data_IF_132218032084
#
_entry.id   IF_132218032084
#
_cell.length_a   1.000
_cell.length_b   1.000
_cell.length_c   1.000
_cell.angle_alpha   90.00
_cell.angle_beta   90.00
_cell.angle_gamma   90.00
#
_symmetry.space_group_name_H-M   'P 1'
#
loop_
_entity.id
_entity.type
_entity.pdbx_description
1 polymer ?
#
# COMPACT_ATOMS: atom_id res chain seq x y z
N UNK A 1 17.24 6.85 -11.73
CA UNK A 1 16.62 8.09 -11.89
C UNK A 1 16.86 9.19 -12.97
N UNK A 2 17.96 9.33 -14.05
CA UNK A 2 18.16 9.51 -15.21
C UNK A 2 17.05 8.83 -16.28
N UNK A 3 16.84 7.37 -16.72
CA UNK A 3 16.69 6.11 -17.37
C UNK A 3 14.54 7.08 -17.01
N UNK A 4 14.57 7.15 -16.15
CA UNK A 4 12.97 7.43 -15.83
C UNK A 4 12.69 8.99 -16.04
N UNK A 5 13.22 9.76 -16.33
CA UNK A 5 13.34 10.56 -16.87
C UNK A 5 13.26 11.18 -18.32
N UNK A 6 14.05 10.12 -19.22
CA UNK A 6 14.06 10.04 -20.27
C UNK A 6 12.97 9.40 -20.96
N UNK A 7 12.04 8.15 -20.14
CA UNK A 7 10.95 7.59 -20.66
C UNK A 7 9.86 8.57 -20.30
N UNK A 8 9.72 9.44 -19.17
CA UNK A 8 8.95 10.28 -19.13
C UNK A 8 8.88 11.64 -20.23
N UNK A 9 9.91 11.66 -20.58
CA UNK A 9 10.10 12.85 -21.72
C UNK A 9 9.75 12.13 -23.15
N UNK A 10 9.91 11.12 -23.30
CA UNK A 10 9.75 10.10 -24.81
C UNK A 10 8.29 10.24 -24.67
N UNK A 11 7.12 9.65 -23.41
CA UNK A 11 6.13 9.51 -23.05
C UNK A 11 5.48 10.80 -23.80
N UNK A 12 5.86 12.08 -22.77
CA UNK A 12 5.36 13.39 -22.99
C UNK A 12 5.41 13.34 -24.73
N UNK A 13 6.69 13.64 -25.32
CA UNK A 13 6.62 13.71 -27.15
C UNK A 13 5.87 12.85 -28.04
N UNK A 14 5.39 11.25 -27.53
CA UNK A 14 4.58 10.44 -27.85
C UNK A 14 2.99 11.37 -27.72
N UNK A 15 2.81 11.66 -26.80
CA UNK A 15 1.65 12.21 -26.63
C UNK A 15 0.84 13.57 -27.39
N UNK A 16 2.05 14.58 -27.72
CA UNK A 16 2.55 15.75 -28.00
C UNK A 16 2.13 15.57 -29.58
N UNK A 17 2.65 14.66 -29.78
CA UNK A 17 3.39 14.22 -31.19
C UNK A 17 1.26 13.72 -32.08
N UNK A 18 1.19 12.97 -31.41
CA UNK A 18 -0.29 12.28 -31.20
C UNK A 18 -1.28 13.05 -31.25
N UNK A 19 -1.46 14.17 -30.94
CA UNK A 19 -2.14 14.86 -30.98
C UNK A 19 -2.94 16.22 -31.52
N UNK A 20 -1.66 16.12 -32.85
CA UNK A 20 -0.79 17.31 -33.60
C UNK A 20 -1.02 16.40 -34.86
N UNK A 21 -2.49 17.25 -35.40
CA UNK A 21 -3.22 16.23 -36.72
C UNK A 21 -1.89 17.19 -38.11
N UNK A 22 -1.98 15.69 -39.04
CA UNK A 22 -0.82 16.39 -39.94
C UNK A 22 0.39 15.30 -40.22
N UNK A 23 0.74 14.26 -39.18
CA UNK A 23 1.80 13.49 -39.57
C UNK A 23 1.09 11.84 -39.39
N UNK A 24 1.85 11.14 -39.87
CA UNK A 24 1.53 9.72 -40.11
C UNK A 24 1.85 9.39 -38.46
N UNK A 25 0.69 7.97 -37.85
CA UNK A 25 1.13 7.90 -36.72
C UNK A 25 2.71 6.34 -36.85
N UNK A 26 3.14 6.11 -38.26
CA UNK A 26 4.29 5.66 -38.41
C UNK A 26 5.23 6.22 -38.56
N UNK A 27 5.28 7.99 -39.05
CA UNK A 27 6.46 8.82 -38.97
C UNK A 27 6.58 9.50 -37.76
N UNK A 28 5.41 9.49 -36.59
CA UNK A 28 5.46 9.48 -35.19
C UNK A 28 6.81 8.45 -34.47
N UNK A 29 5.98 7.10 -34.61
CA UNK A 29 6.62 6.00 -33.85
C UNK A 29 8.10 5.83 -34.45
N UNK A 30 8.49 5.83 -35.85
CA UNK A 30 9.66 6.48 -36.09
C UNK A 30 10.75 7.61 -35.38
N UNK A 31 10.04 8.79 -35.53
CA UNK A 31 10.61 9.91 -34.66
C UNK A 31 10.97 9.76 -33.44
N UNK A 32 10.10 9.12 -32.51
CA UNK A 32 10.28 9.21 -30.97
C UNK A 32 11.23 8.01 -30.99
N UNK A 33 11.14 6.88 -31.46
CA UNK A 33 12.01 5.87 -31.44
C UNK A 33 14.07 5.84 -31.67
N UNK A 34 13.56 6.60 -33.02
CA UNK A 34 15.20 7.06 -33.29
C UNK A 34 15.93 7.72 -32.11
N UNK A 35 14.96 9.29 -31.76
CA UNK A 35 15.45 9.76 -31.20
C UNK A 35 15.35 9.55 -29.85
N UNK A 36 15.07 9.02 -29.22
CA UNK A 36 14.78 8.18 -27.88
C UNK A 36 16.30 6.78 -27.42
N UNK A 37 16.61 6.50 -28.87
CA UNK A 37 17.64 5.23 -29.34
C UNK A 37 19.09 6.23 -29.14
N UNK A 38 18.93 7.47 -29.82
CA UNK A 38 19.51 8.19 -29.95
C UNK A 38 20.58 9.23 -29.22
N UNK A 39 19.09 10.03 -27.96
CA UNK A 39 20.18 10.12 -26.97
C UNK A 39 20.25 9.39 -25.77
N UNK A 40 19.82 8.46 -25.70
CA UNK A 40 20.50 7.12 -24.89
C UNK A 40 21.49 6.60 -25.03
N UNK A 41 22.27 6.61 -26.48
CA UNK A 41 23.79 6.50 -26.91
C UNK A 41 24.52 7.75 -27.25
N UNK A 42 23.90 8.80 -27.49
CA UNK A 42 24.82 9.73 -26.65
C UNK A 42 25.39 10.25 -25.34
N UNK A 43 24.66 10.16 -24.55
CA UNK A 43 24.82 10.29 -23.28
C UNK A 43 25.43 8.81 -23.13
N UNK A 44 25.03 7.62 -23.19
CA UNK A 44 25.99 6.28 -23.21
C UNK A 44 27.62 6.72 -23.51
N UNK A 45 28.03 7.41 -24.86
CA UNK A 45 28.89 7.94 -25.41
C UNK A 45 29.78 8.60 -24.16
N UNK A 46 28.79 9.94 -24.06
CA UNK A 46 29.39 10.84 -23.25
C UNK A 46 30.07 10.37 -21.71
N UNK A 47 29.00 9.48 -21.12
CA UNK A 47 29.59 8.78 -19.88
C UNK A 47 30.52 7.97 -19.69
N UNK A 48 31.14 7.29 -21.14
CA UNK A 48 32.04 6.37 -21.15
C UNK A 48 33.36 7.18 -20.94
N UNK A 49 33.44 8.40 -20.95
CA UNK A 49 34.62 9.29 -20.99
C UNK A 49 35.03 9.23 -19.48
N UNK A 50 33.93 9.02 -18.61
CA UNK A 50 34.45 9.28 -16.98
C UNK A 50 34.89 7.77 -16.81
N UNK A 51 35.20 6.99 -17.86
CA UNK A 51 36.14 5.99 -17.53
C UNK A 51 37.33 5.71 -17.42
N UNK A 52 37.83 6.75 -18.53
CA UNK A 52 39.22 7.18 -18.36
C UNK A 52 39.82 7.45 -17.31
N UNK A 53 39.30 7.85 -15.98
CA UNK A 53 40.15 8.53 -14.93
C UNK A 53 39.81 7.36 -13.70
N UNK A 54 39.39 6.51 -14.07
CA UNK A 54 39.24 5.29 -13.28
C UNK A 54 40.26 4.54 -12.87
N UNK A 55 39.88 3.82 -12.08
CA UNK A 55 41.28 3.16 -11.21
C UNK A 55 41.47 1.97 -12.23
N UNK A 56 42.70 1.54 -12.83
CA UNK A 56 43.12 0.08 -13.92
C UNK A 56 43.19 0.54 -15.21
N UNK A 57 42.59 1.88 -15.69
CA UNK A 57 42.25 2.48 -17.36
C UNK A 57 44.07 2.93 -17.49
N UNK A 58 45.04 2.13 -18.62
CA UNK A 58 45.65 2.58 -19.48
C UNK A 58 45.70 3.45 -20.55
N UNK A 59 46.46 4.31 -20.37
CA UNK A 59 46.04 6.18 -21.50
C UNK A 59 46.19 5.50 -22.59
N UNK A 60 46.81 4.51 -22.94
CA UNK A 60 47.82 4.09 -24.42
C UNK A 60 46.91 2.96 -25.23
N UNK A 61 46.31 2.47 -24.19
CA UNK A 61 45.83 0.77 -24.47
C UNK A 61 43.98 0.62 -24.26
N UNK A 62 43.87 0.69 -23.09
CA UNK A 62 42.63 1.15 -22.65
C UNK A 62 41.75 2.20 -23.07
N UNK A 63 42.48 3.90 -22.90
CA UNK A 63 42.16 5.08 -22.98
C UNK A 63 41.57 5.18 -23.76
N UNK A 64 42.64 4.75 -24.86
CA UNK A 64 42.53 5.26 -26.50
C UNK A 64 40.93 3.77 -27.32
N UNK A 65 40.77 2.91 -26.77
CA UNK A 65 39.70 2.27 -27.07
C UNK A 65 38.36 2.62 -26.70
N UNK A 66 38.39 2.98 -24.98
CA UNK A 66 37.38 3.84 -24.77
C UNK A 66 37.24 5.37 -25.63
N UNK A 67 37.81 5.65 -26.13
CA UNK A 67 38.05 7.38 -26.81
C UNK A 67 37.17 6.43 -27.87
N UNK A 68 37.75 6.19 -28.86
CA UNK A 68 37.30 5.16 -30.14
C UNK A 68 35.79 4.72 -29.93
N UNK A 69 35.70 3.50 -28.91
CA UNK A 69 33.77 3.58 -28.14
C UNK A 69 33.18 4.29 -28.19
N UNK A 70 33.82 5.56 -27.43
CA UNK A 70 32.45 6.51 -27.23
C UNK A 70 32.30 7.79 -28.60
N UNK A 71 33.61 7.45 -29.49
CA UNK A 71 33.28 8.49 -30.43
C UNK A 71 32.21 8.14 -31.20
N UNK A 72 32.17 6.60 -31.25
CA UNK A 72 30.98 5.89 -31.90
C UNK A 72 29.96 5.60 -31.46
N UNK A 73 30.01 5.73 -30.00
CA UNK A 73 28.78 5.58 -29.53
C UNK A 73 27.96 7.11 -29.56
N UNK A 74 28.44 8.02 -29.53
CA UNK A 74 27.75 9.48 -29.89
C UNK A 74 28.02 9.45 -31.41
N UNK A 75 28.45 9.11 -32.51
CA UNK A 75 28.25 9.29 -34.01
C UNK A 75 26.96 8.66 -34.24
N UNK A 76 26.62 7.24 -33.57
CA UNK A 76 25.59 6.79 -33.99
C UNK A 76 24.49 6.91 -32.98
N UNK A 77 24.59 7.67 -32.40
CA UNK A 77 23.08 8.55 -31.27
C UNK A 77 23.11 9.86 -32.25
N UNK A 78 23.73 10.54 -32.82
CA UNK A 78 24.04 11.60 -33.90
C UNK A 78 23.18 11.26 -35.06
N UNK A 79 23.82 9.90 -35.80
CA UNK A 79 23.05 9.50 -36.57
C UNK A 79 21.91 9.22 -36.54
N UNK A 80 21.46 8.55 -35.74
CA UNK A 80 19.99 8.10 -35.02
C UNK A 80 19.23 9.45 -35.12
N UNK A 81 19.63 10.41 -34.28
CA UNK A 81 18.14 11.68 -34.29
C UNK A 81 18.53 12.28 -35.71
N UNK A 82 19.58 12.22 -36.44
CA UNK A 82 19.53 12.66 -37.86
C UNK A 82 18.51 12.09 -38.88
N UNK A 83 18.44 10.93 -38.40
CA UNK A 83 17.68 9.68 -39.08
C UNK A 83 16.23 10.06 -39.03
N UNK A 84 16.25 10.02 -37.76
CA UNK A 84 14.66 10.67 -36.95
C UNK A 84 14.01 11.44 -37.40
N UNK A 85 15.04 12.58 -37.69
CA UNK A 85 14.69 13.95 -38.62
C UNK A 85 14.14 13.51 -40.16
N UNK A 86 14.55 12.96 -40.60
CA UNK A 86 14.13 12.63 -41.63
C UNK A 86 12.60 11.88 -41.92
N UNK A 87 12.20 11.36 -40.64
CA UNK A 87 10.72 10.97 -41.00
C UNK A 87 9.55 12.27 -41.36
N UNK A 88 10.44 13.22 -40.88
CA UNK A 88 9.20 14.92 -41.41
C UNK A 88 9.35 15.45 -43.21
N UNK A 89 8.71 14.99 -44.10
CA UNK A 89 9.26 15.39 -45.10
C UNK A 89 9.52 16.97 -45.85
N UNK A 90 9.47 18.15 -44.98
CA UNK A 90 10.63 18.98 -45.34
C UNK A 90 11.58 18.88 -44.84
N UNK A 91 11.81 18.25 -43.71
CA UNK A 91 13.81 17.73 -43.80
C UNK A 91 13.76 17.45 -43.88
N UNK A 92 13.56 16.33 -44.46
CA UNK A 92 13.87 14.89 -45.72
C UNK A 92 14.05 15.58 -47.19
N UNK A 93 13.31 16.58 -47.51
CA UNK A 93 13.78 17.26 -48.51
C UNK A 93 15.00 18.27 -48.73
N UNK A 94 15.20 18.77 -47.58
CA UNK A 94 16.37 19.48 -47.29
C UNK A 94 17.43 18.77 -47.17
N UNK A 95 17.30 17.94 -46.42
CA UNK A 95 18.76 16.63 -45.92
C UNK A 95 18.81 15.93 -47.38
N UNK A 96 17.96 15.53 -48.16
CA UNK A 96 18.37 14.41 -48.82
C UNK A 96 18.72 15.32 -50.46
N UNK A 97 18.63 16.46 -50.62
CA UNK A 97 19.25 17.46 -51.68
C UNK A 97 21.14 17.17 -51.37
N UNK A 98 21.65 16.39 -50.36
CA UNK A 98 22.92 15.87 -50.62
C UNK A 98 22.92 14.78 -50.89
N UNK A 99 23.05 15.11 -52.32
CA UNK A 99 23.09 13.24 -53.19
C UNK A 99 23.71 12.17 -52.89
N UNK A 100 24.07 11.62 -51.95
CA UNK A 100 24.73 10.22 -51.52
C UNK A 100 23.66 9.58 -50.47
N UNK A 101 23.07 10.07 -50.02
CA UNK A 101 21.77 9.39 -49.03
C UNK A 101 20.94 7.40 -49.89
N UNK A 102 21.01 7.75 -50.83
CA UNK A 102 20.18 7.01 -52.05
C UNK A 102 20.17 5.16 -51.36
N UNK A 103 20.69 4.91 -51.10
CA UNK A 103 21.02 3.45 -50.33
C UNK A 103 20.39 2.95 -48.73
N UNK A 104 20.13 3.97 -48.43
CA UNK A 104 19.91 4.19 -46.99
C UNK A 104 18.15 4.27 -46.42
N UNK A 105 17.97 3.06 -45.87
CA UNK A 105 16.52 3.01 -45.94
C UNK A 105 15.97 2.17 -44.50
N UNK A 106 15.20 2.41 -44.25
CA UNK A 106 14.60 2.30 -42.77
C UNK A 106 14.83 0.39 -42.38
N UNK A 107 15.44 -0.12 -43.08
CA UNK A 107 15.85 -1.29 -43.06
C UNK A 107 17.50 -1.80 -42.50
N UNK A 108 18.21 -0.72 -43.69
CA UNK A 108 19.60 -0.81 -43.57
C UNK A 108 20.22 -0.03 -42.22
N UNK A 109 19.70 1.14 -42.46
CA UNK A 109 19.95 1.98 -40.99
C UNK A 109 19.71 1.33 -39.83
N UNK A 110 18.81 0.39 -39.02
CA UNK A 110 19.05 -0.26 -37.90
C UNK A 110 20.12 -1.43 -37.68
N UNK A 111 19.82 -1.78 -39.06
CA UNK A 111 21.16 -2.85 -39.40
C UNK A 111 23.08 -2.06 -39.13
N UNK A 112 23.30 -0.72 -39.49
CA UNK A 112 24.56 0.27 -38.99
C UNK A 112 24.83 0.53 -37.90
N UNK A 113 23.55 0.69 -37.44
CA UNK A 113 23.61 1.00 -36.21
C UNK A 113 23.62 0.26 -34.71
N UNK A 114 23.20 -1.26 -35.41
CA UNK A 114 23.86 -2.56 -35.00
C UNK A 114 24.99 -2.86 -34.64
N UNK A 115 25.63 -2.89 -35.69
CA UNK A 115 27.12 -2.87 -36.34
C UNK A 115 28.03 -2.46 -35.15
N UNK A 116 27.80 -0.69 -35.37
CA UNK A 116 28.52 0.39 -35.16
C UNK A 116 28.56 0.13 -33.27
N UNK A 117 26.95 -0.02 -32.64
CA UNK A 117 27.11 -0.87 -31.16
C UNK A 117 27.57 -1.53 -31.09
N UNK A 118 27.83 -2.73 -31.63
CA UNK A 118 28.08 -4.12 -31.41
C UNK A 118 30.14 -3.88 -31.43
N UNK A 119 30.39 -2.76 -32.68
CA UNK A 119 32.15 -2.44 -32.38
C UNK A 119 32.11 -1.76 -31.12
N UNK A 120 31.55 -0.87 -30.89
CA UNK A 120 31.68 -0.47 -29.32
C UNK A 120 31.88 -1.00 -28.02
N UNK A 121 30.91 -2.25 -28.15
CA UNK A 121 30.49 -2.95 -26.87
C UNK A 121 32.14 -4.00 -26.96
N UNK A 122 32.60 -4.57 -27.96
CA UNK A 122 33.49 -5.15 -28.06
C UNK A 122 34.76 -4.14 -27.53
N UNK A 123 34.44 -3.28 -28.29
CA UNK A 123 36.05 -2.20 -26.82
C UNK A 123 35.72 -2.37 -26.23
N UNK A 124 34.80 -2.13 -25.07
CA UNK A 124 34.24 -1.28 -23.97
C UNK A 124 34.58 -2.75 -22.99
N UNK A 125 33.95 -4.37 -23.41
CA UNK A 125 34.48 -5.31 -22.96
C UNK A 125 35.62 -5.64 -23.32
N UNK A 126 36.80 -5.31 -23.96
CA UNK A 126 37.85 -5.59 -24.34
C UNK A 126 38.49 -4.90 -22.51
N UNK A 127 38.38 -3.20 -22.71
CA UNK A 127 38.75 -2.63 -21.81
C UNK A 127 38.66 -3.13 -20.21
N UNK A 128 37.42 -3.49 -20.12
CA UNK A 128 37.06 -3.92 -18.87
C UNK A 128 37.65 -5.32 -18.30
N UNK A 129 37.90 -6.34 -19.33
CA UNK A 129 38.78 -7.73 -19.23
C UNK A 129 40.18 -7.43 -19.16
N UNK A 130 40.73 -5.88 -19.72
CA UNK A 130 41.78 -5.68 -19.67
C UNK A 130 42.49 -5.41 -18.20
N UNK A 131 41.16 -4.46 -17.28
CA UNK A 131 41.14 -3.55 -16.57
C UNK A 131 41.02 -4.71 -14.92
N UNK A 132 40.14 -5.52 -15.19
CA UNK A 132 39.55 -6.49 -14.56
C UNK A 132 40.91 -7.31 -14.12
N UNK A 133 41.84 -7.86 -14.90
CA UNK A 133 43.09 -8.65 -15.03
C UNK A 133 43.89 -7.79 -13.71
N UNK A 134 44.20 -6.74 -14.40
CA UNK A 134 45.05 -5.43 -13.63
C UNK A 134 44.96 -5.15 -12.02
N UNK A 135 43.65 -5.58 -11.88
CA UNK A 135 43.24 -5.04 -10.78
C UNK A 135 42.98 -6.87 -9.71
N UNK A 136 43.01 -7.47 -10.40
CA UNK A 136 43.09 -8.94 -9.56
C UNK A 136 41.93 -9.51 -9.56
N UNK A 137 40.76 -8.98 -10.34
CA UNK A 137 39.82 -9.54 -10.36
C UNK A 137 39.71 -11.17 -10.97
N UNK A 138 39.35 -12.08 -10.14
CA UNK A 138 38.97 -13.61 -10.93
C UNK A 138 38.55 -13.86 -12.22
N UNK A 139 37.51 -13.27 -12.11
CA UNK A 139 36.47 -12.90 -13.42
C UNK A 139 36.02 -11.70 -13.84
N UNK A 140 36.08 -11.02 -15.28
CA UNK A 140 35.12 -10.02 -15.77
C UNK A 140 33.76 -9.34 -15.44
N UNK A 141 33.46 -10.64 -14.98
CA UNK A 141 31.85 -10.60 -14.80
C UNK A 141 31.71 -9.99 -13.71
N UNK A 142 32.56 -10.70 -12.43
CA UNK A 142 32.64 -10.53 -10.92
C UNK A 142 33.34 -8.83 -11.21
N UNK A 143 34.41 -8.29 -11.84
CA UNK A 143 34.70 -6.95 -12.01
C UNK A 143 33.78 -6.22 -12.69
N UNK A 144 32.98 -6.44 -13.57
CA UNK A 144 31.67 -5.60 -13.65
C UNK A 144 30.43 -5.55 -12.97
N UNK A 145 30.03 -6.47 -12.06
CA UNK A 145 29.11 -6.22 -10.86
C UNK A 145 30.01 -5.27 -9.90
N UNK A 146 31.45 -5.57 -9.86
CA UNK A 146 32.37 -4.50 -8.61
C UNK A 146 31.92 -3.09 -9.71
N UNK A 147 32.38 -3.29 -10.29
CA UNK A 147 32.40 -1.69 -11.17
C UNK A 147 30.79 -0.96 -10.97
N UNK A 148 29.79 -1.60 -11.39
CA UNK A 148 28.50 -1.25 -11.08
C UNK A 148 27.73 -1.01 -9.47
N UNK A 149 28.87 -0.98 -8.54
CA UNK A 149 28.51 -0.64 -7.44
C UNK A 149 29.77 0.34 -7.06
N UNK A 150 30.45 0.92 -7.91
CA UNK A 150 31.75 1.52 -7.57
C UNK A 150 32.86 1.41 -7.17
N UNK A 151 33.12 0.17 -7.14
CA UNK A 151 34.16 -1.14 -6.37
C UNK A 151 35.00 -1.07 -7.18
N UNK A 152 36.38 -0.88 -6.97
CA UNK A 152 37.59 -1.12 -7.76
C UNK A 152 38.55 -2.14 -7.43
N UNK A 153 38.81 -2.19 -5.88
CA UNK A 153 39.51 -3.28 -5.15
C UNK A 153 39.08 -4.73 -5.45
N UNK A 154 39.38 -5.67 -5.77
CA UNK A 154 39.24 -7.34 -4.97
C UNK A 154 38.87 -7.46 -4.06
N UNK A 155 39.57 -7.56 -2.95
CA UNK A 155 39.14 -7.93 -1.48
C UNK A 155 37.97 -6.83 -0.86
N UNK A 156 38.26 -5.36 -1.39
CA UNK A 156 36.53 -4.83 -1.19
C UNK A 156 35.53 -5.34 -1.34
N UNK A 157 35.21 -5.91 -2.95
CA UNK A 157 34.43 -6.73 -3.45
C UNK A 157 34.20 -8.21 -3.09
N UNK A 158 35.27 -8.71 -2.47
CA UNK A 158 34.79 -10.00 -1.43
C UNK A 158 34.01 -9.55 -0.19
N UNK A 159 34.15 -8.87 0.68
CA UNK A 159 33.71 -8.00 1.65
C UNK A 159 32.08 -7.99 1.18
N UNK A 160 32.18 -7.11 0.12
CA UNK A 160 30.76 -6.37 -0.85
C UNK A 160 29.94 -8.09 -0.91
N UNK A 161 30.36 -8.77 -1.30
CA UNK A 161 29.92 -10.26 -1.08
C UNK A 161 28.97 -10.91 0.25
N UNK A 162 29.99 -10.48 0.65
CA UNK A 162 29.72 -11.34 2.52
C UNK A 162 28.26 -10.07 2.65
N UNK A 163 28.59 -8.97 2.42
CA UNK A 163 27.39 -8.30 2.95
C UNK A 163 26.17 -8.40 2.51
N UNK A 164 26.09 -8.54 0.80
CA UNK A 164 24.99 -8.88 0.41
C UNK A 164 24.30 -9.71 0.25
N UNK A 165 25.29 -11.17 0.79
CA UNK A 165 24.28 -12.50 1.18
C UNK A 165 24.11 -12.47 2.55
N UNK A 166 24.28 -11.69 3.73
CA UNK A 166 24.51 -12.01 4.43
C UNK A 166 22.54 -10.33 5.05
N UNK A 167 22.68 -9.84 4.12
CA UNK A 167 21.55 -8.67 3.68
C UNK A 167 20.43 -9.82 2.98
N UNK A 168 20.62 -10.90 1.76
CA UNK A 168 19.57 -11.75 1.36
C UNK A 168 19.30 -12.18 2.51
N UNK A 169 19.87 -13.26 3.07
CA UNK A 169 19.68 -14.06 4.30
C UNK A 169 18.72 -13.55 5.56
N UNK A 170 18.90 -12.16 5.28
CA UNK A 170 18.23 -11.85 6.53
C UNK A 170 16.82 -11.45 6.15
N UNK A 171 16.62 -10.62 4.69
CA UNK A 171 15.78 -10.51 3.87
C UNK A 171 14.75 -11.73 3.79
N UNK A 172 15.23 -12.77 3.81
CA UNK A 172 14.62 -14.88 3.18
C UNK A 172 14.14 -14.59 4.71
N UNK A 173 14.84 -14.41 5.95
CA UNK A 173 14.26 -14.49 7.25
C UNK A 173 13.49 -13.82 7.94
N UNK A 174 13.55 -13.11 7.47
CA UNK A 174 11.92 -12.09 7.71
C UNK A 174 10.90 -12.21 6.96
N UNK A 175 11.09 -12.26 5.64
CA UNK A 175 9.63 -12.82 4.74
C UNK A 175 9.20 -14.29 5.12
N UNK A 176 10.36 -15.44 5.64
CA UNK A 176 9.50 -16.98 6.30
C UNK A 176 8.54 -16.22 7.55
N UNK A 177 9.10 -15.85 8.41
CA UNK A 177 8.70 -15.04 9.62
C UNK A 177 7.10 -14.46 9.17
N UNK A 178 7.16 -13.61 7.91
CA UNK A 178 5.70 -12.77 7.73
C UNK A 178 5.03 -13.88 7.11
N UNK A 179 5.71 -15.41 6.88
CA UNK A 179 4.52 -16.09 5.71
C UNK A 179 3.78 -16.97 6.49
N UNK A 180 5.07 -17.40 7.93
CA UNK A 180 4.25 -17.91 9.09
C UNK A 180 3.36 -17.37 9.70
N UNK A 181 3.66 -16.01 10.04
CA UNK A 181 2.58 -15.36 10.45
C UNK A 181 0.76 -14.96 9.92
N UNK A 182 1.27 -14.69 8.13
CA UNK A 182 0.18 -15.06 7.70
C UNK A 182 -0.57 -16.33 7.88
N UNK A 183 0.24 -17.85 7.68
CA UNK A 183 -0.12 -19.04 7.54
C UNK A 183 -1.10 -18.85 8.83
N UNK A 184 -0.72 -18.71 10.53
CA UNK A 184 -0.98 -18.84 11.46
C UNK A 184 -2.61 -18.24 11.50
N UNK A 185 -2.35 -16.69 10.60
CA UNK A 185 -3.37 -15.74 10.45
C UNK A 185 -4.56 -17.25 9.81
N UNK A 186 -4.56 -16.94 8.63
CA UNK A 186 -5.23 -17.56 7.73
C UNK A 186 -6.15 -18.79 8.76
N UNK A 187 -5.09 -19.56 9.42
CA UNK A 187 -5.68 -21.04 9.74
C UNK A 187 -6.49 -20.58 10.89
N UNK A 188 -6.32 -19.49 11.69
CA UNK A 188 -7.49 -18.77 12.69
C UNK A 188 -8.49 -18.22 11.74
N UNK A 189 -8.34 -17.33 10.95
CA UNK A 189 -9.89 -17.12 10.18
C UNK A 189 -10.73 -18.76 9.47
N UNK A 190 -10.04 -19.56 9.24
CA UNK A 190 -10.62 -20.59 8.69
C UNK A 190 -11.34 -21.67 10.01
N UNK A 191 -10.75 -21.35 11.11
CA UNK A 191 -11.38 -21.79 12.67
C UNK A 191 -12.20 -21.01 12.50
N UNK A 192 -12.79 -19.72 12.25
CA UNK A 192 -13.70 -19.05 13.15
C UNK A 192 -14.68 -19.00 12.20
N UNK A 193 -16.24 -19.07 12.75
CA UNK A 193 -17.38 -18.48 12.11
C UNK A 193 -17.90 -17.25 12.32
N UNK A 194 -18.29 -16.67 11.32
CA UNK A 194 -18.70 -15.03 11.40
C UNK A 194 -20.46 -15.27 11.22
N UNK A 195 -21.02 -14.56 12.24
CA UNK A 195 -22.36 -14.04 12.39
C UNK A 195 -22.55 -12.80 11.87
N UNK A 196 -23.38 -12.67 10.91
CA UNK A 196 -23.81 -10.77 10.47
C UNK A 196 -25.16 -10.97 10.91
N UNK A 197 -25.43 -10.00 11.82
CA UNK A 197 -26.98 -9.80 12.70
C UNK A 197 -27.06 -8.25 11.67
N UNK A 198 -27.84 -8.13 11.29
CA UNK A 198 -29.09 -6.80 11.19
C UNK A 198 -29.24 -6.19 12.27
N UNK A 199 -28.44 -4.80 12.85
CA UNK A 199 -28.81 -4.11 13.89
C UNK A 199 -30.45 -3.74 13.96
N UNK A 200 -30.82 -3.70 14.99
CA UNK A 200 -32.45 -2.92 14.92
C UNK A 200 -32.10 -1.47 14.74
N UNK A 201 -30.95 -0.69 14.84
CA UNK A 201 -30.70 0.72 14.66
C UNK A 201 -30.54 1.32 13.49
N UNK A 202 -30.93 0.68 12.16
CA UNK A 202 -30.37 1.08 10.94
C UNK A 202 -30.73 2.39 10.21
N UNK A 203 -29.86 3.10 10.12
CA UNK A 203 -29.91 4.11 8.65
C UNK A 203 -29.37 3.36 7.73
N UNK A 204 -29.86 3.97 6.49
CA UNK A 204 -29.71 2.78 5.25
C UNK A 204 -28.44 2.45 5.11
N UNK A 205 -27.24 2.60 5.20
CA UNK A 205 -25.95 2.78 4.50
C UNK A 205 -25.00 1.42 5.02
N UNK A 206 -25.86 0.32 5.95
CA UNK A 206 -25.35 -1.12 6.47
C UNK A 206 -23.77 -1.16 7.35
N UNK A 207 -23.60 0.02 7.95
CA UNK A 207 -22.31 0.08 8.45
C UNK A 207 -22.53 0.16 10.10
N UNK A 208 -23.72 -0.55 10.39
CA UNK A 208 -24.18 -1.23 11.76
C UNK A 208 -24.17 -2.59 12.17
N UNK A 209 -23.73 -3.20 11.09
CA UNK A 209 -24.29 -4.97 11.46
C UNK A 209 -23.07 -5.21 12.31
N UNK A 210 -23.99 -6.06 13.12
CA UNK A 210 -23.26 -7.00 14.40
C UNK A 210 -23.03 -8.21 13.68
N UNK A 211 -21.37 -7.99 13.66
CA UNK A 211 -20.63 -8.60 13.00
C UNK A 211 -19.72 -9.44 14.79
N UNK A 212 -20.58 -10.92 14.53
CA UNK A 212 -20.09 -11.65 15.97
C UNK A 212 -18.99 -13.00 15.51
N UNK A 213 -17.87 -13.22 16.39
CA UNK A 213 -17.05 -14.27 15.66
C UNK A 213 -17.24 -15.35 16.75
N UNK A 214 -17.17 -16.62 16.17
CA UNK A 214 -16.72 -18.01 16.80
C UNK A 214 -15.96 -18.45 16.75
N UNK A 215 -15.39 -19.59 17.29
CA UNK A 215 -14.65 -20.42 17.25
C UNK A 215 -15.64 -21.75 16.98
N UNK A 216 -14.88 -22.50 15.71
CA UNK A 216 -15.40 -23.59 15.89
C UNK A 216 -15.07 -24.75 16.54
N UNK A 217 -13.80 -24.47 16.77
CA UNK A 217 -13.46 -25.87 18.15
C UNK A 217 -13.80 -25.56 19.32
N UNK A 218 -14.34 -24.35 19.71
CA UNK A 218 -14.85 -24.51 21.01
C UNK A 218 -16.24 -24.73 20.92
N UNK A 219 -16.49 -25.70 21.98
CA UNK A 219 -18.35 -26.89 21.88
C UNK A 219 -19.05 -25.39 22.29
N UNK A 220 -18.44 -24.53 24.08
CA UNK A 220 -19.26 -24.00 23.99
C UNK A 220 -19.79 -22.55 22.75
N UNK A 221 -18.92 -21.91 22.00
CA UNK A 221 -19.28 -20.76 21.43
C UNK A 221 -20.31 -21.57 20.23
N UNK A 222 -20.28 -22.95 19.91
CA UNK A 222 -20.99 -23.46 18.79
C UNK A 222 -22.49 -23.89 19.76
N UNK A 223 -22.31 -23.96 21.06
CA UNK A 223 -23.74 -24.01 21.23
C UNK A 223 -24.37 -22.93 21.54
N UNK A 224 -23.98 -21.46 21.62
CA UNK A 224 -24.34 -20.08 21.89
C UNK A 224 -24.85 -20.05 20.57
N UNK A 225 -23.87 -20.24 19.07
CA UNK A 225 -24.57 -20.12 17.98
C UNK A 225 -25.42 -20.39 17.50
N UNK A 226 -25.78 -21.62 18.08
CA UNK A 226 -27.11 -22.90 17.76
C UNK A 226 -28.16 -21.60 18.01
N UNK A 227 -28.01 -21.37 19.49
CA UNK A 227 -29.15 -20.57 20.25
C UNK A 227 -29.37 -19.38 19.75
N UNK A 228 -28.62 -18.58 19.05
CA UNK A 228 -28.76 -17.71 18.75
C UNK A 228 -29.91 -17.86 17.22
N UNK A 229 -29.23 -18.57 16.10
CA UNK A 229 -29.49 -19.01 14.83
C UNK A 229 -30.96 -19.82 15.42
N UNK A 230 -31.23 -20.17 16.68
CA UNK A 230 -32.74 -20.86 16.72
C UNK A 230 -34.06 -19.57 17.13
N UNK A 231 -33.49 -18.33 17.08
CA UNK A 231 -34.49 -16.85 17.02
C UNK A 231 -34.94 -16.36 15.35
N UNK A 232 -36.01 -16.16 15.35
CA UNK A 232 -36.27 -15.46 13.77
C UNK A 232 -35.33 -15.02 13.42
N UNK A 233 -34.56 -14.81 12.46
CA UNK A 233 -33.55 -13.72 11.45
C UNK A 233 -34.26 -12.55 11.71
N UNK A 234 -33.39 -11.90 12.36
CA UNK A 234 -33.22 -10.02 12.53
C UNK A 234 -34.43 -9.86 13.50
N UNK A 235 -34.94 -10.73 14.02
CA UNK A 235 -35.69 -10.39 15.59
C UNK A 235 -35.16 -9.47 16.59
N UNK A 236 -35.67 -8.76 17.66
CA UNK A 236 -35.01 -8.32 18.58
C UNK A 236 -34.14 -9.57 19.50
N UNK A 237 -34.60 -10.49 19.93
CA UNK A 237 -33.98 -11.59 20.51
C UNK A 237 -32.61 -12.22 20.23
N UNK A 238 -32.38 -12.22 18.49
CA UNK A 238 -31.73 -12.96 17.83
C UNK A 238 -30.51 -11.43 18.18
N UNK A 239 -31.12 -10.66 17.26
CA UNK A 239 -29.83 -9.37 17.35
C UNK A 239 -29.70 -8.81 18.91
N UNK A 240 -30.04 -9.38 20.10
CA UNK A 240 -29.78 -8.72 21.14
C UNK A 240 -29.01 -10.32 21.44
N UNK A 241 -29.00 -11.67 21.45
CA UNK A 241 -28.28 -12.76 21.64
C UNK A 241 -26.80 -12.67 21.06
N UNK A 242 -26.83 -12.23 20.05
CA UNK A 242 -25.27 -11.60 19.33
C UNK A 242 -24.89 -10.66 19.59
N UNK A 243 -25.29 -9.54 20.37
CA UNK A 243 -24.71 -8.64 20.50
C UNK A 243 -24.00 -8.94 22.48
N UNK A 244 -25.05 -9.52 22.75
CA UNK A 244 -24.60 -9.81 24.41
C UNK A 244 -23.30 -10.76 24.45
N UNK A 245 -23.63 -12.19 23.31
CA UNK A 245 -22.15 -12.80 23.02
C UNK A 245 -21.03 -12.23 22.45
N UNK A 246 -21.32 -10.92 21.50
CA UNK A 246 -20.30 -10.48 21.16
C UNK A 246 -19.51 -9.21 22.24
N UNK A 247 -20.18 -8.76 23.45
CA UNK A 247 -19.49 -7.84 24.08
C UNK A 247 -19.39 -8.32 25.65
N UNK A 248 -20.05 -9.37 25.82
CA UNK A 248 -19.76 -10.38 27.29
C UNK A 248 -19.53 -11.65 27.16
N UNK A 249 -19.80 -12.38 25.56
CA UNK A 249 -19.08 -13.64 25.74
C UNK A 249 -19.96 -14.97 26.82
N UNK A 250 -21.69 -14.37 26.35
CA UNK A 250 -22.20 -15.26 27.24
C UNK A 250 -23.59 -15.41 26.25
N UNK A 251 -24.16 -16.72 27.37
CA UNK A 251 -25.39 -16.88 26.15
C UNK A 251 -26.31 -15.96 27.02
N UNK A 252 -27.34 -15.43 26.10
CA UNK A 252 -28.73 -14.57 26.47
C UNK A 252 -29.46 -14.70 27.61
N UNK A 253 -29.56 -16.51 28.09
CA UNK A 253 -30.08 -16.58 29.21
C UNK A 253 -29.61 -16.47 30.36
N UNK A 254 -28.02 -16.50 30.46
CA UNK A 254 -26.85 -16.68 31.51
C UNK A 254 -27.22 -15.60 31.72
N UNK A 255 -27.26 -14.70 30.91
CA UNK A 255 -26.98 -12.67 31.13
C UNK A 255 -28.25 -12.34 31.77
N UNK A 256 -29.40 -12.86 31.26
CA UNK A 256 -30.50 -12.43 31.62
C UNK A 256 -30.82 -13.07 33.03
N UNK A 257 -30.39 -14.19 33.61
CA UNK A 257 -30.82 -14.68 34.60
C UNK A 257 -29.76 -14.50 35.64
N UNK A 258 -28.62 -14.51 35.14
CA UNK A 258 -27.50 -14.09 36.20
C UNK A 258 -26.77 -12.93 36.55
N UNK A 259 -26.36 -12.11 35.73
CA UNK A 259 -25.94 -10.74 35.29
C UNK A 259 -27.09 -9.60 35.16
N UNK A 260 -27.81 -9.50 34.65
CA UNK A 260 -28.89 -8.19 34.23
C UNK A 260 -29.63 -8.01 35.71
N UNK A 261 -30.17 -8.96 36.58
CA UNK A 261 -31.03 -8.71 37.55
C UNK A 261 -30.09 -7.80 38.47
N UNK A 262 -29.12 -8.77 38.80
CA UNK A 262 -27.74 -7.74 39.52
C UNK A 262 -27.27 -6.39 39.62
N UNK A 263 -26.87 -6.06 37.93
CA UNK A 263 -26.30 -5.32 37.66
C UNK A 263 -27.21 -4.04 37.64
N UNK A 264 -28.55 -4.60 37.62
CA UNK A 264 -29.06 -2.95 36.76
C UNK A 264 -30.18 -2.38 37.91
N UNK A 265 -30.04 -2.86 38.71
CA UNK A 265 -31.10 -2.59 40.03
C UNK A 265 -31.41 -0.76 40.74
N UNK A 266 -30.15 -0.42 40.51
CA UNK A 266 -29.89 1.06 40.88
C UNK A 266 -30.55 1.63 40.08
N UNK A 267 -30.14 1.07 38.40
CA UNK A 267 -30.24 2.06 37.00
C UNK A 267 -31.94 2.18 37.42
N UNK A 268 -33.02 0.84 37.42
CA UNK A 268 -34.03 0.68 37.52
C UNK A 268 -34.81 1.64 38.72
N UNK A 269 -34.02 1.50 39.97
CA UNK A 269 -34.53 2.09 41.06
C UNK A 269 -34.42 3.78 40.76
N UNK A 270 -33.55 4.31 39.92
CA UNK A 270 -33.51 5.62 39.61
C UNK A 270 -34.28 5.78 38.46
N UNK A 271 -35.15 5.23 37.51
CA UNK A 271 -36.03 5.23 36.73
C UNK A 271 -37.37 5.66 37.34
N UNK A 272 -37.55 4.21 38.39
CA UNK A 272 -38.99 4.38 38.50
C UNK A 272 -38.97 5.80 39.62
N UNK A 273 -38.02 6.69 40.17
CA UNK A 273 -37.99 7.73 41.15
C UNK A 273 -37.89 8.92 40.37
N UNK A 274 -37.28 8.77 38.63
CA UNK A 274 -38.02 9.83 37.82
C UNK A 274 -39.47 9.52 37.41
N UNK A 275 -39.52 8.60 37.37
CA UNK A 275 -41.13 8.28 36.59
C UNK A 275 -42.06 8.76 37.60
N UNK A 276 -41.85 8.80 39.20
CA UNK A 276 -42.95 9.36 39.98
C UNK A 276 -42.54 10.89 40.32
N UNK A 277 -41.45 11.27 39.91
CA UNK A 277 -41.32 12.70 40.36
C UNK A 277 -42.07 13.42 39.27
N UNK A 278 -41.57 12.95 38.27
CA UNK A 278 -41.84 13.54 36.96
C UNK A 278 -43.57 13.44 36.47
N UNK A 279 -44.31 12.37 36.81
CA UNK A 279 -45.47 12.29 36.25
C UNK A 279 -46.78 12.92 37.83
N UNK A 280 -46.05 13.44 38.42
CA UNK A 280 -46.47 14.30 39.49
C UNK A 280 -46.42 15.98 38.81
N UNK A 281 -45.92 16.00 38.18
CA UNK A 281 -45.44 17.34 38.07
C UNK A 281 -46.70 18.39 36.45
N UNK A 282 -47.18 19.61 37.36
CA UNK A 282 -48.45 19.76 36.48
C UNK A 282 -47.67 20.41 35.24
N UNK A 283 -48.80 20.87 33.96
CA UNK A 283 -48.26 21.69 33.40
C UNK A 283 -48.25 22.79 33.57
N UNK A 284 -47.12 23.62 32.92
CA UNK A 284 -46.53 24.95 32.92
C UNK A 284 -47.84 26.04 33.22
N UNK A 285 -49.19 25.78 32.33
CA UNK A 285 -50.12 26.65 32.47
C UNK A 285 -50.81 26.52 33.43
N UNK A 286 -50.95 25.74 34.22
CA UNK A 286 -51.48 25.75 35.84
C UNK A 286 -51.08 26.87 36.87
N UNK A 287 -49.74 27.37 36.62
CA UNK A 287 -49.15 28.40 37.18
C UNK A 287 -49.30 29.38 36.71
N UNK A 288 -50.42 30.43 37.73
CA UNK A 288 -50.93 31.51 37.61
C UNK A 288 -49.93 32.84 37.62
N UNK A 289 -49.36 32.76 39.02
CA UNK A 289 -47.89 33.38 39.71
C UNK A 289 -46.46 33.34 38.91
N UNK A 290 -46.52 34.11 38.41
CA UNK A 290 -45.10 33.72 37.68
C UNK A 290 -43.95 33.81 38.37
N UNK A 291 -43.52 34.24 39.79
CA UNK A 291 -42.49 33.67 40.69
C UNK A 291 -42.54 32.12 40.62
N UNK A 292 -43.80 32.06 41.27
CA UNK A 292 -44.28 30.51 41.52
C UNK A 292 -43.51 29.62 39.74
N UNK A 293 -44.07 30.01 38.95
CA UNK A 293 -43.87 29.64 37.24
C UNK A 293 -42.43 29.44 37.24
N UNK A 294 -41.62 30.71 37.44
CA UNK A 294 -39.89 30.50 37.05
C UNK A 294 -39.65 29.58 38.42
N UNK A 295 -39.42 29.66 39.69
CA UNK A 295 -39.15 28.49 40.52
C UNK A 295 -39.36 27.04 40.16
N UNK A 296 -40.61 26.80 39.54
CA UNK A 296 -40.87 25.53 39.06
C UNK A 296 -40.26 24.88 37.68
N UNK A 297 -39.72 26.06 36.57
CA UNK A 297 -38.49 25.69 35.99
C UNK A 297 -37.57 25.40 36.35
N UNK A 298 -37.00 26.33 37.10
CA UNK A 298 -35.51 25.90 37.34
C UNK A 298 -35.32 24.68 38.63
N UNK A 299 -36.28 24.35 39.41
CA UNK A 299 -36.85 23.30 39.77
C UNK A 299 -36.43 21.76 39.10
N UNK A 300 -37.48 21.30 38.35
CA UNK A 300 -37.23 20.74 37.08
C UNK A 300 -36.19 20.41 36.37
N UNK A 301 -35.60 21.95 35.57
CA UNK A 301 -34.02 22.23 35.48
C UNK A 301 -33.23 21.51 35.57
N UNK A 302 -32.81 21.92 37.52
CA UNK A 302 -31.93 21.08 38.31
C UNK A 302 -32.21 19.96 38.13
N UNK A 303 -33.98 19.29 38.76
CA UNK A 303 -33.91 17.69 38.76
C UNK A 303 -33.44 16.63 37.41
N UNK A 304 -34.03 17.64 35.97
CA UNK A 304 -33.40 16.61 34.99
C UNK A 304 -31.84 16.76 34.78
N UNK A 305 -31.23 18.01 34.71
CA UNK A 305 -29.92 17.72 34.62
C UNK A 305 -29.52 16.53 36.25
N UNK A 306 -29.68 16.56 37.11
CA UNK A 306 -29.16 15.50 38.59
C UNK A 306 -29.51 14.17 37.93
N UNK A 307 -30.66 14.14 37.50
CA UNK A 307 -31.02 12.88 36.98
C UNK A 307 -29.78 12.43 35.74
N UNK A 308 -29.85 13.27 35.02
CA UNK A 308 -28.86 13.12 33.86
C UNK A 308 -28.16 12.58 34.17
N UNK A 309 -26.94 13.06 35.32
CA UNK A 309 -25.47 12.84 35.56
C UNK A 309 -25.70 11.76 36.56
N UNK A 310 -26.72 11.29 37.43
CA UNK A 310 -27.20 10.05 37.97
C UNK A 310 -26.88 9.15 37.32
N UNK A 311 -27.86 9.13 36.43
CA UNK A 311 -28.33 8.11 35.03
C UNK A 311 -27.34 7.77 34.50
N UNK A 312 -26.41 8.67 33.76
CA UNK A 312 -24.83 8.59 33.48
C UNK A 312 -24.11 7.28 34.29
N UNK A 313 -23.68 8.29 35.42
CA UNK A 313 -22.64 7.28 36.26
C UNK A 313 -23.61 6.14 36.93
N UNK A 314 -24.41 6.18 37.18
CA UNK A 314 -25.20 4.33 37.39
C UNK A 314 -25.07 3.31 35.89
N UNK A 315 -25.31 4.02 34.77
CA UNK A 315 -25.14 3.13 33.25
C UNK A 315 -24.04 2.88 33.48
N UNK A 316 -22.62 3.48 33.50
CA UNK A 316 -21.36 3.28 33.07
C UNK A 316 -21.07 2.40 34.29
N UNK A 317 -21.38 2.18 36.02
CA UNK A 317 -21.39 1.31 36.96
C UNK A 317 -21.61 -0.23 36.42
N UNK A 318 -23.01 -0.08 35.46
CA UNK A 318 -24.16 -1.21 35.14
C UNK A 318 -22.96 -1.72 33.87
N UNK A 319 -22.56 -1.03 33.51
CA UNK A 319 -22.40 -1.41 31.87
C UNK A 319 -20.61 -2.18 32.65
N UNK A 320 -19.77 -1.89 33.98
CA UNK A 320 -19.08 -2.58 34.29
C UNK A 320 -19.18 -3.84 35.03
N UNK A 321 -20.05 -4.11 35.67
CA UNK A 321 -20.93 -4.75 36.07
C UNK A 321 -21.23 -5.96 35.54
N UNK A 322 -21.95 -6.06 34.05
CA UNK A 322 -22.39 -6.30 32.94
C UNK A 322 -20.63 -7.69 32.53
N UNK A 323 -19.84 -6.11 32.41
CA UNK A 323 -18.48 -6.96 31.86
C UNK A 323 -17.78 -7.89 32.43
N UNK A 324 -17.78 -7.57 34.31
CA UNK A 324 -16.99 -8.25 35.07
C UNK A 324 -17.73 -9.30 35.59
N UNK A 325 -18.70 -9.76 35.91
CA UNK A 325 -19.59 -10.87 35.93
C UNK A 325 -19.97 -11.91 35.19
N UNK A 326 -20.07 -11.50 33.85
CA UNK A 326 -19.81 -12.06 32.66
C UNK A 326 -18.51 -12.96 32.32
N UNK A 327 -17.43 -12.30 32.64
CA UNK A 327 -15.88 -12.81 32.74
C UNK A 327 -15.58 -14.01 33.70
N UNK A 328 -16.91 -13.64 34.95
CA UNK A 328 -16.83 -15.03 35.89
C UNK A 328 -17.56 -16.11 35.92
N UNK A 329 -18.19 -16.07 35.02
CA UNK A 329 -19.71 -17.16 34.83
C UNK A 329 -18.50 -18.33 34.47
N UNK A 330 -18.86 -19.87 34.61
CA UNK A 330 -18.09 -20.71 34.43
C UNK A 330 -18.42 -21.55 32.86
N UNK A 331 -19.15 -20.74 32.13
CA UNK A 331 -19.24 -20.80 30.75
C UNK A 331 -19.65 -19.53 30.19
N UNK A 332 -18.25 -19.15 29.68
CA UNK A 332 -17.87 -18.17 29.10
C UNK A 332 -16.85 -18.43 27.87
N UNK A 333 -16.92 -17.53 27.10
CA UNK A 333 -15.91 -17.12 26.00
C UNK A 333 -14.94 -15.43 26.61
N UNK A 334 -13.63 -15.04 26.60
CA UNK A 334 -13.09 -14.35 26.94
C UNK A 334 -13.23 -13.31 26.40
N UNK A 335 -14.13 -12.26 26.35
CA UNK A 335 -13.83 -10.77 25.44
C UNK A 335 -12.93 -9.55 25.79
N UNK A 336 -12.78 -8.38 24.99
CA UNK A 336 -12.19 -7.38 25.36
C UNK A 336 -13.15 -6.60 26.17
N UNK A 337 -13.06 -6.02 27.20
CA UNK A 337 -13.69 -4.87 27.51
C UNK A 337 -14.17 -3.89 26.52
N UNK A 338 -16.16 -4.43 26.84
CA UNK A 338 -16.84 -3.50 25.51
C UNK A 338 -15.98 -1.50 25.81
N UNK A 339 -15.79 -0.78 24.57
CA UNK A 339 -15.33 0.64 24.76
C UNK A 339 -16.62 1.68 25.26
#
# INVERSE_FOLDING_TARGET
MIGIVLISVCISLLIFFYKKGGISKIQILQFVLYSCLGLVTVMSGISTFNELTKSGVKVWSGGALLILSSFISVLTGVLSITWASLAFPKLREKLLSIRKLQYLNNYTVPVIFITLLFFGNIFNSYVDSTQAKKLGFNSEKDFTEAKRNNIYNADEYSKFLVDKKAKEDTELATKTEKDKIEEIEQAKKDSEYTLLSKSPFENDNGDNDIVVKFDKNNPFEMSVLKNIQSYQNASFKHNRAAMIFRDYGIDLRDFDKLVLPRCSQKVEEIKLGYKRETGAWLPYSNYVDRDVLRKEKEYRDNYNREFGEKMQHESNMMNECFYSLSQKLPNHSPRNRPE
#
